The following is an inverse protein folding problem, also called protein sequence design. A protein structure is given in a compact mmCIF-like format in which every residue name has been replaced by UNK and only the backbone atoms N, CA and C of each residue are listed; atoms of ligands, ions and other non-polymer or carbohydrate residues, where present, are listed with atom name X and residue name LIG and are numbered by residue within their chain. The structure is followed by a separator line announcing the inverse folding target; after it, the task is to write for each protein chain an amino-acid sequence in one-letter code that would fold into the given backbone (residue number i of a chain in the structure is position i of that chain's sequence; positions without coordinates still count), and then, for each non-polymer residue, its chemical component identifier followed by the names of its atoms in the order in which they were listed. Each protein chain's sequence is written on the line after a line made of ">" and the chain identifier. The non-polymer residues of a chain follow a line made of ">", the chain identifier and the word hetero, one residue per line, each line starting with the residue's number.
data_IF_753521196725
#
_entry.id   IF_753521196725
#
_cell.length_a   1.000
_cell.length_b   1.000
_cell.length_c   1.000
_cell.angle_alpha   90.00
_cell.angle_beta   90.00
_cell.angle_gamma   90.00
#
_symmetry.space_group_name_H-M   'P 1'
#
loop_
_entity.id
_entity.type
_entity.pdbx_description
1 polymer ?
#
# COMPACT_ATOMS: atom_id res chain seq x y z
N UNK A 1 26.95 20.30 3.33
CA UNK A 1 26.41 19.04 4.01
C UNK A 1 24.76 18.94 3.55
N UNK A 2 24.74 18.20 2.43
CA UNK A 2 23.14 18.58 1.75
C UNK A 2 22.47 17.31 2.61
N UNK A 3 21.22 17.83 3.43
CA UNK A 3 20.06 16.63 4.21
C UNK A 3 19.14 15.89 2.93
N UNK A 4 19.43 14.94 2.39
CA UNK A 4 18.64 14.63 1.81
C UNK A 4 17.60 13.76 2.61
N UNK A 5 16.04 14.26 3.23
CA UNK A 5 15.27 14.02 3.45
C UNK A 5 14.12 12.89 2.36
N UNK A 6 14.75 12.61 1.75
CA UNK A 6 13.84 11.83 0.33
C UNK A 6 14.58 10.44 0.30
N UNK A 7 14.39 9.31 0.60
CA UNK A 7 15.05 8.32 0.33
C UNK A 7 15.03 8.03 -1.22
N UNK A 8 16.14 7.90 -1.97
CA UNK A 8 16.48 7.34 -3.28
C UNK A 8 15.14 6.53 -4.00
N UNK A 9 14.66 5.86 -3.08
CA UNK A 9 13.30 4.69 -3.50
C UNK A 9 12.22 5.45 -4.17
N UNK A 10 12.08 6.79 -4.41
CA UNK A 10 10.92 7.70 -4.69
C UNK A 10 11.86 8.80 -5.70
N UNK A 11 12.82 8.51 -5.88
CA UNK A 11 13.28 9.28 -7.64
C UNK A 11 13.03 8.27 -8.22
N UNK A 12 12.37 9.18 -9.12
CA UNK A 12 11.76 8.93 -11.02
C UNK A 12 13.07 8.49 -11.80
N UNK A 13 13.51 7.64 -11.61
CA UNK A 13 14.67 6.74 -12.81
C UNK A 13 13.93 6.99 -14.31
N UNK A 14 14.83 6.56 -14.88
CA UNK A 14 14.51 6.41 -16.50
C UNK A 14 14.13 4.99 -16.90
N UNK A 15 13.10 4.78 -16.96
CA UNK A 15 11.85 3.41 -17.31
C UNK A 15 12.93 2.81 -18.00
N UNK A 16 13.31 1.37 -17.77
CA UNK A 16 14.08 1.07 -18.42
C UNK A 16 14.54 -0.67 -17.88
N UNK A 17 14.70 -1.68 -18.17
CA UNK A 17 14.82 -2.54 -17.77
C UNK A 17 12.88 -3.82 -17.77
N UNK A 18 12.70 -4.29 -17.25
CA UNK A 18 11.65 -4.74 -17.00
C UNK A 18 9.94 -4.12 -17.72
N UNK A 19 10.06 -2.48 -17.25
CA UNK A 19 9.50 -1.43 -17.16
C UNK A 19 9.22 -0.70 -18.57
N UNK A 20 10.11 -1.35 -19.22
CA UNK A 20 9.46 -0.83 -20.88
C UNK A 20 9.34 -2.03 -21.64
N UNK A 21 9.11 -2.02 -23.58
CA UNK A 21 8.54 -3.30 -24.09
C UNK A 21 9.46 -4.12 -24.27
N UNK A 22 9.35 -5.30 -23.90
CA UNK A 22 9.72 -6.60 -24.28
C UNK A 22 9.81 -6.61 -25.87
N UNK A 23 11.08 -7.18 -26.29
CA UNK A 23 11.53 -7.24 -27.64
C UNK A 23 10.83 -9.09 -28.11
N UNK A 24 9.86 -8.77 -28.28
CA UNK A 24 8.90 -10.10 -29.04
C UNK A 24 9.09 -10.18 -30.55
N UNK A 25 9.61 -11.20 -31.30
CA UNK A 25 9.89 -11.35 -32.69
C UNK A 25 10.92 -10.77 -33.37
N UNK A 26 11.24 -9.93 -33.03
CA UNK A 26 12.99 -9.21 -33.66
C UNK A 26 12.16 -7.64 -34.15
N UNK A 27 11.44 -7.38 -33.41
CA UNK A 27 10.69 -6.01 -33.38
C UNK A 27 11.48 -4.72 -31.83
N UNK A 28 12.40 -4.56 -32.27
CA UNK A 28 12.92 -3.18 -30.79
C UNK A 28 11.47 -2.28 -30.30
N UNK A 29 11.37 -3.36 -29.22
CA UNK A 29 10.10 -2.29 -28.58
C UNK A 29 10.79 -1.94 -27.31
N UNK A 30 11.71 -1.39 -27.15
CA UNK A 30 11.96 -0.45 -25.67
C UNK A 30 11.77 0.59 -25.39
N UNK A 31 11.30 1.38 -26.79
CA UNK A 31 10.58 2.91 -26.76
C UNK A 31 9.61 2.94 -26.78
N UNK A 32 8.46 2.03 -26.93
CA UNK A 32 7.34 1.64 -26.78
C UNK A 32 6.68 1.55 -25.47
N UNK A 33 5.49 2.32 -25.34
CA UNK A 33 4.52 2.44 -23.79
C UNK A 33 4.06 0.73 -23.98
N UNK A 34 4.09 -0.35 -23.23
CA UNK A 34 3.48 -1.11 -22.99
C UNK A 34 2.60 -0.81 -21.79
N UNK A 35 1.40 -2.13 -21.84
CA UNK A 35 0.88 -2.57 -20.77
C UNK A 35 1.51 -2.48 -19.56
N UNK A 36 2.92 -3.55 -19.21
CA UNK A 36 4.10 -4.06 -18.60
C UNK A 36 4.67 -2.54 -17.71
N UNK A 37 4.49 -1.52 -18.63
CA UNK A 37 5.10 -0.07 -18.27
C UNK A 37 4.33 0.37 -16.92
N UNK A 38 2.80 0.81 -17.50
CA UNK A 38 1.74 0.89 -16.76
C UNK A 38 1.70 -0.30 -15.06
N UNK A 39 1.96 -1.24 -15.34
CA UNK A 39 2.60 -2.54 -14.05
C UNK A 39 3.29 -1.78 -13.11
N UNK A 40 4.51 -1.68 -13.74
CA UNK A 40 5.74 -1.20 -13.01
C UNK A 40 5.08 0.45 -12.34
N UNK A 41 4.52 1.18 -12.44
CA UNK A 41 4.53 2.38 -12.17
C UNK A 41 3.42 2.05 -11.34
N UNK A 42 2.37 1.40 -11.18
CA UNK A 42 1.52 1.15 -10.46
C UNK A 42 1.98 -0.03 -8.98
N UNK A 43 3.09 -0.49 -9.14
CA UNK A 43 3.75 -1.36 -8.18
C UNK A 43 4.66 -0.47 -7.50
N UNK A 44 5.17 0.56 -7.80
CA UNK A 44 5.70 1.50 -7.12
C UNK A 44 5.23 2.09 -6.15
N UNK A 45 3.99 2.53 -6.65
CA UNK A 45 2.89 3.34 -6.20
C UNK A 45 2.54 2.44 -4.74
N UNK A 46 1.79 1.63 -5.57
CA UNK A 46 0.73 0.58 -4.17
C UNK A 46 1.92 0.13 -3.09
N UNK A 47 2.83 -0.68 -3.60
CA UNK A 47 3.83 -1.10 -2.60
C UNK A 47 3.93 -0.34 -1.83
N UNK A 48 4.58 0.70 -1.18
CA UNK A 48 4.41 1.18 0.39
C UNK A 48 2.80 1.32 0.56
N UNK A 49 2.08 1.30 0.49
CA UNK A 49 0.74 1.52 0.96
C UNK A 49 0.50 1.09 2.25
N UNK A 50 0.55 -0.16 1.96
CA UNK A 50 -0.23 -1.48 2.66
C UNK A 50 0.72 -0.89 4.18
N UNK A 51 2.47 -0.74 3.90
CA UNK A 51 2.97 -1.15 5.46
C UNK A 51 2.66 0.61 5.61
N UNK A 52 2.39 1.96 5.29
CA UNK A 52 2.25 3.19 5.57
C UNK A 52 0.36 3.24 6.20
N UNK A 53 -0.50 2.04 5.66
CA UNK A 53 -1.65 1.95 6.13
C UNK A 53 -1.24 1.17 7.72
N UNK A 54 -0.64 -0.22 7.73
CA UNK A 54 -0.23 -0.91 9.20
C UNK A 54 -0.13 0.32 10.00
N UNK A 55 1.34 1.30 9.86
CA UNK A 55 1.41 1.58 10.29
C UNK A 55 0.72 2.84 11.54
N UNK A 56 0.12 3.50 10.32
CA UNK A 56 -0.47 4.83 10.51
C UNK A 56 -1.89 4.16 11.63
N UNK A 57 -2.33 2.38 11.26
CA UNK A 57 -3.02 2.17 12.16
C UNK A 57 -3.09 1.82 14.05
N UNK A 58 -1.29 1.36 13.81
CA UNK A 58 -0.53 1.37 14.93
C UNK A 58 -0.82 2.95 15.70
N UNK A 59 -0.34 4.14 15.25
CA UNK A 59 -0.30 4.90 15.61
C UNK A 59 -1.93 5.62 16.19
N UNK A 60 -2.89 5.37 15.05
CA UNK A 60 -4.25 5.48 15.78
C UNK A 60 -5.14 4.81 17.10
N UNK A 61 -4.42 3.78 17.23
CA UNK A 61 -4.58 2.75 18.53
C UNK A 61 -3.86 3.05 19.49
N UNK A 62 -2.40 3.47 19.18
CA UNK A 62 -1.83 4.39 20.68
C UNK A 62 -2.23 5.50 20.95
N UNK A 63 -2.85 6.43 20.29
CA UNK A 63 -3.43 7.77 20.10
C UNK A 63 -5.00 7.45 21.14
N UNK A 64 -5.80 6.47 20.12
CA UNK A 64 -6.98 5.96 21.09
C UNK A 64 -6.98 5.39 22.77
N UNK A 65 -5.98 5.03 22.76
CA UNK A 65 -5.76 4.33 24.27
C UNK A 65 -5.30 5.15 24.75
N UNK A 66 -4.35 6.00 25.01
CA UNK A 66 -4.20 7.67 25.88
C UNK A 66 -5.27 7.87 25.81
N UNK A 67 -6.19 8.74 25.23
CA UNK A 67 -7.10 9.10 24.96
C UNK A 67 -8.46 8.18 26.19
N UNK A 68 -8.76 7.17 26.37
CA UNK A 68 -9.81 6.61 26.80
C UNK A 68 -8.99 6.30 28.42
N UNK A 69 -7.40 6.38 28.71
CA UNK A 69 -6.82 6.42 30.10
C UNK A 69 -7.18 8.08 30.40
N UNK A 70 -7.44 9.22 29.98
CA UNK A 70 -7.42 10.47 30.28
C UNK A 70 -8.27 11.19 29.84
N UNK A 71 -9.72 10.02 29.54
CA UNK A 71 -10.63 10.77 29.30
C UNK A 71 -11.89 10.85 30.85
N UNK A 72 -11.18 10.55 31.84
CA UNK A 72 -11.83 10.48 33.06
C UNK A 72 -13.40 10.32 33.00
N UNK A 73 -14.06 11.45 33.33
CA UNK A 73 -15.91 11.26 33.37
C UNK A 73 -15.99 11.64 32.60
N UNK A 74 -15.69 12.13 31.35
CA UNK A 74 -16.28 13.02 30.37
C UNK A 74 -16.54 11.98 29.28
N UNK A 75 -18.12 11.33 29.01
CA UNK A 75 -18.90 10.93 28.21
C UNK A 75 -18.68 10.73 26.53
N UNK A 76 -18.28 12.18 26.46
CA UNK A 76 -17.71 12.37 24.92
C UNK A 76 -16.68 12.34 24.96
N UNK A 77 -15.36 12.49 25.62
CA UNK A 77 -14.31 12.21 25.38
C UNK A 77 -14.16 10.51 25.10
N UNK A 78 -15.04 9.77 26.17
CA UNK A 78 -14.54 8.50 25.76
C UNK A 78 -15.01 7.68 24.60
N UNK A 79 -16.44 7.89 24.35
CA UNK A 79 -16.90 8.26 22.73
C UNK A 79 -16.43 7.78 21.66
N UNK A 80 -15.55 9.24 21.77
CA UNK A 80 -14.63 9.66 20.76
C UNK A 80 -13.43 8.70 20.49
N UNK A 81 -13.43 8.20 21.67
CA UNK A 81 -12.09 7.76 21.71
C UNK A 81 -11.75 6.25 21.30
N UNK A 82 -13.13 5.60 21.59
CA UNK A 82 -13.51 4.45 20.65
C UNK A 82 -13.81 4.51 19.86
N UNK A 83 -14.31 5.44 19.17
CA UNK A 83 -15.17 5.59 17.36
C UNK A 83 -13.81 5.47 16.70
N UNK A 84 -12.27 6.40 17.77
CA UNK A 84 -11.19 6.48 16.89
C UNK A 84 -10.47 4.71 16.74
N UNK A 85 -10.47 4.41 17.66
CA UNK A 85 -10.41 2.95 17.89
C UNK A 85 -10.75 1.86 17.12
N UNK A 86 -12.14 2.00 16.85
CA UNK A 86 -12.92 1.61 16.36
C UNK A 86 -12.62 1.55 14.57
N UNK A 87 -12.53 2.68 14.17
CA UNK A 87 -12.28 3.31 13.01
C UNK A 87 -10.63 2.61 12.15
N UNK A 88 -9.84 2.48 13.28
CA UNK A 88 -8.39 1.98 13.13
C UNK A 88 -8.87 0.23 12.68
N UNK A 89 -9.60 -1.11 13.83
CA UNK A 89 -9.57 -1.63 13.45
C UNK A 89 -10.32 -2.01 11.89
N UNK A 90 -11.16 -1.30 11.92
CA UNK A 90 -12.17 -1.43 10.85
C UNK A 90 -11.40 -1.39 9.32
N UNK A 91 -10.21 -0.39 9.25
CA UNK A 91 -9.29 -0.35 8.40
C UNK A 91 -8.60 -1.29 8.30
N UNK A 92 -8.18 -1.52 8.93
CA UNK A 92 -7.33 -3.54 9.44
C UNK A 92 -7.97 -4.44 9.07
N UNK A 93 -9.35 -4.63 9.04
CA UNK A 93 -10.20 -5.82 8.76
C UNK A 93 -10.30 -5.32 7.21
N UNK A 94 -10.30 -4.47 7.13
CA UNK A 94 -11.00 -4.32 5.32
C UNK A 94 -9.92 -4.49 4.14
N UNK A 95 -8.30 -4.10 5.25
CA UNK A 95 -6.99 -4.51 4.59
C UNK A 95 -6.93 -5.75 3.94
N UNK A 96 -7.28 -6.23 5.49
CA UNK A 96 -7.30 -8.03 5.23
C UNK A 96 -8.37 -8.73 4.45
N UNK A 97 -9.40 -8.00 4.49
CA UNK A 97 -10.11 -8.77 3.44
C UNK A 97 -10.02 -8.27 1.80
N UNK A 98 -9.62 -7.33 1.74
CA UNK A 98 -8.80 -7.36 0.27
C UNK A 98 -8.17 -8.18 0.45
N UNK A 99 -7.07 -8.52 0.81
CA UNK A 99 -5.83 -9.64 0.54
C UNK A 99 -6.32 -10.73 0.15
N UNK A 100 -7.82 -11.17 1.18
CA UNK A 100 -8.16 -12.34 1.31
C UNK A 100 -8.90 -12.20 -0.21
N UNK A 101 -9.29 -11.52 -0.38
CA UNK A 101 -10.08 -11.51 -1.81
C UNK A 101 -8.87 -11.73 -2.92
N UNK A 102 -7.81 -11.44 -2.71
CA UNK A 102 -6.95 -11.09 -3.98
C UNK A 102 -6.70 -12.77 -4.08
N UNK A 103 -6.26 -13.18 -2.75
CA UNK A 103 -5.76 -14.54 -2.72
C UNK A 103 -6.37 -15.52 -3.21
N UNK A 104 -8.21 -15.08 -2.91
CA UNK A 104 -9.17 -16.33 -4.01
C UNK A 104 -9.26 -16.07 -5.05
N UNK A 105 -9.16 -15.12 -5.76
CA UNK A 105 -8.88 -14.75 -6.88
C UNK A 105 -7.95 -15.68 -7.82
N UNK A 106 -6.58 -15.59 -7.21
CA UNK A 106 -5.51 -16.30 -7.02
C UNK A 106 -5.75 -17.81 -7.83
N UNK A 107 -6.34 -18.68 -6.61
CA UNK A 107 -6.46 -20.17 -6.47
C UNK A 107 -7.69 -20.09 -7.48
N UNK A 108 -8.72 -19.74 -7.82
CA UNK A 108 -9.12 -19.58 -8.79
C UNK A 108 -9.25 -19.89 -10.21
N UNK A 109 -8.23 -18.73 -10.46
CA UNK A 109 -7.89 -18.28 -11.97
C UNK A 109 -6.78 -18.79 -11.91
N UNK A 110 -5.98 -19.43 -11.24
CA UNK A 110 -4.49 -19.49 -11.33
C UNK A 110 -3.56 -18.83 -11.40
N UNK A 111 -4.23 -17.47 -11.71
CA UNK A 111 -3.25 -16.35 -12.76
C UNK A 111 -2.78 -15.68 -11.11
N UNK A 112 -1.33 -15.59 -10.92
CA UNK A 112 -0.58 -14.85 -9.48
C UNK A 112 -1.13 -13.30 -9.93
N UNK A 113 -1.84 -12.95 -8.68
CA UNK A 113 -2.43 -11.42 -8.76
C UNK A 113 -1.90 -10.75 -7.58
N UNK A 114 -0.67 -11.36 -6.56
CA UNK A 114 -0.37 -10.93 -5.60
C UNK A 114 0.82 -10.72 -5.89
N UNK A 115 1.81 -11.10 -6.61
CA UNK A 115 3.01 -10.78 -6.95
C UNK A 115 2.78 -9.84 -8.16
N UNK A 116 3.37 -8.65 -8.34
CA UNK A 116 3.27 -7.59 -9.04
C UNK A 116 4.70 -7.98 -9.45
N UNK A 117 5.60 -8.97 -10.20
CA UNK A 117 7.06 -9.38 -10.11
C UNK A 117 6.79 -10.48 -11.11
N UNK A 118 7.13 -10.58 -12.97
CA UNK A 118 7.52 -11.40 -13.45
C UNK A 118 8.51 -11.97 -13.09
#
# INVERSE_FOLDING_TARGET
>A
MTLSFIPQAYAASNWSGECVGQNVAGVDATDVASIQGITCLLRNVLSPIPALIALAAVGIIIMAGIRLTTAGSDPKAVASAWNMFTWAVIGLILLSAVWLALVLIENFTGAKVTQFGI
#
